data_IF_092684817083
#
_entry.id   IF_092684817083
#
_cell.length_a   1.000
_cell.length_b   1.000
_cell.length_c   1.000
_cell.angle_alpha   90.00
_cell.angle_beta   90.00
_cell.angle_gamma   90.00
#
_symmetry.space_group_name_H-M   'P 1'
#
loop_
_entity.id
_entity.type
_entity.pdbx_description
1 polymer ?
#
# COMPACT_ATOMS: atom_id res chain seq x y z
N UNK A 1 9.71 36.61 -14.35
CA UNK A 1 10.79 37.35 -13.77
C UNK A 1 11.73 36.01 -12.76
N UNK A 2 13.16 36.39 -12.59
CA UNK A 2 13.33 35.27 -12.08
C UNK A 2 14.41 35.69 -10.56
N UNK A 3 14.42 35.34 -9.58
CA UNK A 3 14.88 35.45 -8.53
C UNK A 3 16.05 34.59 -8.37
N UNK A 4 17.34 34.61 -8.37
CA UNK A 4 18.24 33.78 -8.14
C UNK A 4 19.04 33.46 -7.17
N UNK A 5 19.03 32.61 -6.20
CA UNK A 5 19.65 32.84 -4.16
C UNK A 5 20.89 32.31 -4.66
N UNK A 6 22.20 33.34 -4.17
CA UNK A 6 23.75 32.67 -4.34
C UNK A 6 24.48 32.68 -3.11
N UNK A 7 24.28 31.78 -2.19
CA UNK A 7 25.27 32.12 -0.86
C UNK A 7 26.78 32.05 -1.36
N UNK A 8 26.75 32.92 -0.10
CA UNK A 8 28.65 33.07 -0.34
C UNK A 8 29.36 31.99 -0.34
N UNK A 9 29.13 30.51 0.61
CA UNK A 9 29.65 29.49 0.31
C UNK A 9 28.77 28.59 -0.03
N UNK A 10 29.34 27.40 -0.41
CA UNK A 10 28.69 25.94 -0.36
C UNK A 10 27.75 25.75 0.65
N UNK A 11 26.51 25.16 0.28
CA UNK A 11 25.37 24.46 1.18
C UNK A 11 26.26 23.10 1.68
N UNK A 12 26.21 22.76 3.15
CA UNK A 12 26.57 21.72 3.42
C UNK A 12 25.75 20.70 2.81
N UNK A 13 26.77 19.16 2.19
CA UNK A 13 26.47 18.17 1.36
C UNK A 13 25.25 17.38 2.54
N UNK A 14 24.40 16.83 2.18
CA UNK A 14 23.59 16.09 3.04
C UNK A 14 22.89 16.69 3.85
N UNK A 15 22.50 17.80 4.42
CA UNK A 15 21.89 18.82 4.67
C UNK A 15 20.64 19.61 4.37
N UNK A 16 19.81 19.47 5.78
CA UNK A 16 18.54 19.98 5.31
C UNK A 16 18.33 21.80 5.10
N UNK A 17 18.57 22.51 4.46
CA UNK A 17 18.38 23.97 4.28
C UNK A 17 16.46 24.44 4.16
N UNK A 18 16.20 25.55 4.71
CA UNK A 18 15.01 25.96 4.46
C UNK A 18 14.87 27.85 4.14
N UNK A 19 14.60 28.14 3.16
CA UNK A 19 14.67 30.11 2.86
C UNK A 19 13.49 30.63 3.62
N UNK A 20 13.93 31.54 4.31
CA UNK A 20 13.30 32.64 4.75
C UNK A 20 13.36 33.82 3.75
N UNK A 21 12.05 34.56 3.74
CA UNK A 21 12.09 35.61 2.30
C UNK A 21 11.69 36.76 3.59
N UNK A 22 11.66 37.44 4.21
CA UNK A 22 11.03 38.78 4.83
C UNK A 22 9.85 39.26 4.05
N UNK A 23 8.55 39.80 5.41
CA UNK A 23 7.98 40.33 4.36
C UNK A 23 8.64 41.96 3.45
N UNK A 24 8.13 42.18 2.34
CA UNK A 24 8.61 43.42 1.75
C UNK A 24 9.55 43.15 1.17
N UNK A 25 10.85 42.08 1.05
CA UNK A 25 12.11 41.31 0.57
C UNK A 25 11.82 41.72 -0.71
N UNK A 26 10.70 40.92 -1.01
CA UNK A 26 10.05 41.66 -2.98
C UNK A 26 8.56 42.46 -2.65
N UNK A 27 9.00 43.12 -4.19
CA UNK A 27 7.89 43.86 -4.16
C UNK A 27 7.30 43.83 -5.71
N UNK A 28 5.66 43.49 -6.03
CA UNK A 28 5.61 43.95 -7.49
C UNK A 28 5.44 45.19 -8.21
N UNK A 29 5.34 45.40 -9.61
CA UNK A 29 5.38 47.06 -10.35
C UNK A 29 4.81 47.56 -9.51
N UNK A 30 3.56 47.33 -9.18
CA UNK A 30 2.19 47.72 -8.70
C UNK A 30 2.99 48.29 -7.07
N UNK A 31 3.79 47.79 -6.70
CA UNK A 31 4.68 48.48 -5.17
C UNK A 31 3.62 47.56 -4.48
N UNK A 32 3.21 46.47 -4.34
CA UNK A 32 2.42 45.09 -3.89
C UNK A 32 4.08 44.02 -2.78
N UNK A 33 4.08 44.47 -1.56
CA UNK A 33 4.91 43.37 -1.08
C UNK A 33 4.44 42.14 -0.90
N UNK A 34 5.54 40.86 -1.32
CA UNK A 34 5.04 39.82 -1.12
C UNK A 34 4.88 39.54 0.48
N UNK A 35 4.17 38.37 0.84
CA UNK A 35 3.83 38.42 2.34
C UNK A 35 5.23 37.54 2.95
N UNK A 36 6.01 36.92 2.35
CA UNK A 36 7.13 36.57 2.86
C UNK A 36 7.37 34.62 3.15
N UNK A 37 7.96 34.32 3.46
CA UNK A 37 8.15 33.31 3.95
C UNK A 37 9.12 32.99 5.23
N UNK A 38 8.21 32.37 6.40
CA UNK A 38 8.78 32.72 7.69
C UNK A 38 8.94 31.38 8.22
N UNK A 39 8.21 30.25 8.12
CA UNK A 39 7.94 29.08 8.35
C UNK A 39 9.48 28.43 7.63
N UNK A 40 9.50 26.79 8.03
CA UNK A 40 10.71 26.03 7.38
C UNK A 40 10.20 24.93 6.49
N UNK A 41 8.90 24.93 6.43
CA UNK A 41 7.98 23.94 5.23
C UNK A 41 7.61 24.56 4.17
N UNK A 42 7.62 25.23 3.58
CA UNK A 42 6.97 26.32 2.24
C UNK A 42 7.94 26.03 1.31
N UNK A 43 9.45 26.45 1.11
CA UNK A 43 10.41 26.45 0.96
C UNK A 43 12.02 25.95 1.71
N UNK A 44 11.43 24.90 1.58
CA UNK A 44 13.32 23.58 1.91
C UNK A 44 13.81 22.59 0.84
N UNK A 45 14.68 22.36 1.64
CA UNK A 45 15.57 21.39 0.31
C UNK A 45 16.47 20.30 1.16
N UNK A 46 17.30 19.35 0.89
CA UNK A 46 18.47 19.04 1.44
C UNK A 46 19.40 18.68 0.33
N UNK A 47 20.53 19.28 0.18
CA UNK A 47 21.59 19.02 -0.49
C UNK A 47 22.06 17.69 -0.64
N UNK A 48 22.51 17.20 -1.71
CA UNK A 48 23.27 16.08 -2.41
C UNK A 48 24.34 15.85 -1.03
N UNK A 49 24.38 14.38 -1.13
CA UNK A 49 25.69 14.04 -0.35
C UNK A 49 26.63 14.59 -1.43
N UNK A 50 28.35 14.22 -0.33
CA UNK A 50 29.45 14.94 -1.04
C UNK A 50 29.52 14.13 -2.46
N UNK A 51 29.21 12.88 -2.41
CA UNK A 51 29.23 11.68 -3.79
C UNK A 51 28.28 11.79 -5.10
N UNK A 52 27.52 12.94 -4.60
CA UNK A 52 26.38 13.39 -5.69
C UNK A 52 25.16 12.65 -5.69
N UNK A 53 25.37 11.72 -4.79
CA UNK A 53 23.72 10.63 -4.31
C UNK A 53 22.66 11.93 -3.03
N UNK A 54 21.48 11.37 -3.61
CA UNK A 54 20.66 11.96 -2.77
C UNK A 54 20.47 11.69 -0.77
N UNK A 55 20.73 12.18 0.03
CA UNK A 55 20.96 11.98 1.30
C UNK A 55 20.12 10.55 1.85
N UNK A 56 20.90 9.74 2.27
CA UNK A 56 20.12 8.73 2.65
C UNK A 56 19.42 8.88 3.98
N UNK A 57 18.14 9.45 3.61
CA UNK A 57 16.98 9.57 5.21
C UNK A 57 17.17 8.79 6.07
N UNK A 58 17.80 8.88 6.88
CA UNK A 58 18.08 7.94 8.18
C UNK A 58 17.24 6.48 8.05
N UNK A 59 18.02 5.42 7.81
CA UNK A 59 17.25 4.03 8.16
C UNK A 59 15.86 4.31 9.22
N UNK A 60 14.69 3.55 8.37
CA UNK A 60 13.35 3.39 9.17
C UNK A 60 14.34 2.60 9.92
N UNK A 61 14.43 2.78 11.96
CA UNK A 61 14.97 1.56 12.62
C UNK A 61 13.22 1.34 13.02
N UNK A 62 13.24 0.00 13.06
CA UNK A 62 12.38 -0.79 13.75
C UNK A 62 12.38 -1.12 14.89
N UNK A 63 11.77 -1.82 15.66
CA UNK A 63 12.08 -2.28 17.35
C UNK A 63 12.82 -3.48 16.80
N UNK A 64 13.54 -3.75 17.87
CA UNK A 64 14.19 -5.01 17.82
C UNK A 64 13.51 -5.87 17.29
N UNK A 65 14.00 -7.26 16.64
CA UNK A 65 13.24 -8.61 16.10
C UNK A 65 12.08 -8.14 15.48
N UNK A 66 11.81 -7.19 15.34
CA UNK A 66 10.42 -6.99 14.02
C UNK A 66 10.06 -7.53 13.04
N UNK A 67 11.30 -7.26 12.46
CA UNK A 67 11.56 -7.84 11.23
C UNK A 67 11.00 -6.39 10.28
N UNK A 68 11.23 -5.27 10.62
CA UNK A 68 10.47 -3.99 10.01
C UNK A 68 11.05 -3.97 8.28
N UNK A 69 10.63 -3.84 7.10
CA UNK A 69 10.81 -4.01 5.79
C UNK A 69 10.99 -5.63 5.71
N UNK A 70 10.44 -6.24 6.34
CA UNK A 70 9.78 -7.58 5.50
C UNK A 70 8.84 -7.65 3.88
N UNK A 71 8.06 -6.60 4.00
CA UNK A 71 7.29 -6.41 3.31
C UNK A 71 7.03 -4.78 2.85
N UNK A 72 7.55 -4.00 2.00
CA UNK A 72 7.51 -2.49 1.23
C UNK A 72 6.74 -2.20 0.21
N UNK A 73 5.75 -0.81 0.23
CA UNK A 73 5.29 -0.15 -0.94
C UNK A 73 4.86 1.11 -1.23
N UNK A 74 5.05 1.61 -1.90
CA UNK A 74 4.13 2.62 -1.99
C UNK A 74 3.12 2.94 -1.48
N UNK A 75 2.53 3.73 -0.95
CA UNK A 75 0.60 3.75 -0.17
C UNK A 75 0.02 4.53 -1.13
N UNK A 76 0.55 5.43 -2.13
CA UNK A 76 -0.12 6.83 -2.64
C UNK A 76 -0.30 7.62 -1.24
N UNK A 77 -1.05 8.81 -1.74
CA UNK A 77 -1.45 10.51 -0.80
C UNK A 77 -2.33 9.53 -0.01
N UNK A 78 -2.17 9.16 1.02
CA UNK A 78 -3.02 8.49 2.26
C UNK A 78 -3.71 9.43 2.92
N UNK A 79 -2.82 10.80 3.03
CA UNK A 79 -3.21 12.12 3.71
C UNK A 79 -3.35 13.18 2.99
N UNK A 80 -3.79 13.19 1.87
CA UNK A 80 -4.48 14.38 0.39
C UNK A 80 -3.39 15.30 1.06
N UNK A 81 -2.00 15.21 1.31
CA UNK A 81 -1.30 16.47 1.18
C UNK A 81 -0.16 16.67 -0.19
N UNK A 82 -0.70 16.38 -0.94
CA UNK A 82 -0.03 15.91 -1.99
C UNK A 82 1.27 15.18 -2.36
N UNK A 83 1.49 14.53 -1.94
CA UNK A 83 3.02 13.46 -1.29
C UNK A 83 2.76 12.08 -1.43
N UNK A 84 3.14 11.10 -2.18
CA UNK A 84 3.00 10.17 -1.99
C UNK A 84 3.54 9.57 -0.77
N UNK A 85 2.73 8.90 0.22
CA UNK A 85 3.13 7.72 1.27
C UNK A 85 3.88 6.97 1.16
N UNK A 86 4.36 6.33 1.94
CA UNK A 86 4.94 5.06 1.99
C UNK A 86 3.85 3.47 3.09
N UNK A 87 4.04 2.24 2.94
CA UNK A 87 3.66 1.26 3.86
C UNK A 87 4.83 0.39 4.45
N UNK A 88 5.06 0.02 5.53
CA UNK A 88 6.39 -0.78 5.73
C UNK A 88 5.36 -1.89 6.70
N UNK A 89 5.90 -3.28 6.34
CA UNK A 89 5.45 -4.69 7.41
C UNK A 89 6.68 -4.63 8.30
N UNK A 90 6.20 -4.91 9.51
CA UNK A 90 6.70 -5.68 10.70
C UNK A 90 6.33 -6.84 11.18
N UNK A 91 6.67 -7.90 10.39
CA UNK A 91 5.85 -9.17 10.47
C UNK A 91 5.69 -9.72 12.36
N UNK A 92 7.08 -9.62 12.42
CA UNK A 92 7.61 -10.55 13.74
C UNK A 92 7.03 -9.78 15.01
N UNK A 93 6.67 -8.14 14.60
CA UNK A 93 6.53 -7.46 15.75
C UNK A 93 5.65 -8.16 17.01
N UNK A 94 5.71 -7.50 18.37
CA UNK A 94 4.92 -8.06 19.19
C UNK A 94 4.31 -9.54 19.14
N UNK A 95 5.98 -10.41 19.14
CA UNK A 95 5.85 -11.37 19.81
C UNK A 95 4.83 -12.49 18.02
N UNK A 96 5.17 -11.63 17.26
CA UNK A 96 4.59 -12.43 15.71
C UNK A 96 3.23 -11.94 15.46
N UNK A 97 2.42 -10.93 16.46
CA UNK A 97 1.42 -10.36 15.86
C UNK A 97 1.58 -9.69 14.55
N UNK A 98 2.94 -8.54 14.29
CA UNK A 98 3.27 -8.40 13.21
C UNK A 98 2.08 -7.07 13.46
N UNK A 99 2.94 -5.98 12.41
CA UNK A 99 2.70 -4.52 12.69
C UNK A 99 3.21 -4.07 11.22
N UNK A 100 2.28 -3.23 10.61
CA UNK A 100 2.47 -2.12 9.71
C UNK A 100 2.47 -1.08 9.66
N UNK A 101 3.22 0.50 9.38
CA UNK A 101 3.17 1.57 9.43
C UNK A 101 3.50 2.11 8.06
N UNK A 102 2.50 3.22 8.08
CA UNK A 102 2.08 4.33 6.76
C UNK A 102 2.84 5.29 7.42
N UNK A 103 3.47 5.73 6.55
CA UNK A 103 4.88 6.72 7.07
C UNK A 103 4.58 8.12 5.77
N UNK A 104 4.03 8.87 6.48
CA UNK A 104 3.51 10.25 5.42
C UNK A 104 4.94 10.68 4.67
N UNK A 105 4.82 10.86 3.28
CA UNK A 105 5.72 11.70 2.30
C UNK A 105 5.69 13.21 3.18
N UNK A 106 7.10 13.53 2.90
CA UNK A 106 7.10 14.81 3.03
C UNK A 106 8.03 15.65 1.71
N UNK A 107 7.50 16.78 1.72
CA UNK A 107 9.15 17.73 1.10
C UNK A 107 10.29 17.90 1.34
N UNK A 108 9.81 17.80 2.85
CA UNK A 108 11.69 17.84 3.45
C UNK A 108 12.94 16.07 3.06
N UNK A 109 12.12 15.58 2.97
CA UNK A 109 12.46 13.95 2.46
C UNK A 109 12.95 13.52 4.06
N UNK A 110 12.22 14.01 5.48
CA UNK A 110 12.52 13.56 6.26
C UNK A 110 12.13 12.27 6.54
N UNK A 111 12.73 11.34 7.36
CA UNK A 111 12.53 9.69 7.77
C UNK A 111 11.96 9.93 8.77
N UNK A 112 11.54 8.46 9.38
CA UNK A 112 10.95 8.50 10.51
C UNK A 112 11.31 7.44 11.57
N UNK A 113 12.06 7.70 12.70
CA UNK A 113 12.11 6.80 13.78
C UNK A 113 11.54 5.59 14.13
N UNK A 114 11.16 4.53 13.97
CA UNK A 114 10.15 3.38 14.57
C UNK A 114 10.59 2.66 15.44
N UNK A 115 11.84 2.45 16.14
CA UNK A 115 12.85 1.94 16.85
C UNK A 115 11.74 1.50 18.07
N UNK A 116 10.99 2.14 18.79
CA UNK A 116 10.16 2.34 19.68
C UNK A 116 8.48 1.71 19.00
N UNK A 117 8.44 1.38 17.86
CA UNK A 117 7.31 0.74 17.60
C UNK A 117 6.00 1.53 17.39
N UNK A 118 6.22 2.94 17.45
CA UNK A 118 5.51 3.86 17.67
C UNK A 118 5.66 4.89 16.56
N UNK A 119 4.53 5.64 15.92
CA UNK A 119 4.72 6.76 15.09
C UNK A 119 4.28 7.59 15.20
N UNK A 120 4.80 9.43 15.44
CA UNK A 120 3.76 10.34 15.23
C UNK A 120 2.64 10.57 14.75
N UNK A 121 1.51 10.81 14.98
CA UNK A 121 0.43 10.84 14.31
C UNK A 121 0.31 12.01 13.08
N UNK A 122 1.52 12.93 13.14
CA UNK A 122 1.21 14.02 12.43
C UNK A 122 2.62 13.23 10.70
N UNK A 123 3.52 11.70 11.39
CA UNK A 123 3.91 11.14 10.52
C UNK A 123 3.59 10.42 9.49
N UNK A 124 2.42 9.53 10.11
CA UNK A 124 1.83 8.59 9.48
C UNK A 124 1.01 7.90 11.28
N UNK A 125 0.97 6.72 10.62
CA UNK A 125 0.04 5.83 11.75
C UNK A 125 0.42 4.46 11.70
N UNK A 126 -0.10 3.51 12.75
CA UNK A 126 0.54 1.95 13.17
C UNK A 126 -0.90 1.30 13.11
N UNK A 127 -0.80 0.21 11.90
CA UNK A 127 -1.69 -0.72 12.26
C UNK A 127 -0.89 -1.87 13.03
N UNK A 128 -1.79 -2.53 14.09
CA UNK A 128 -0.90 -3.59 15.01
C UNK A 128 -1.94 -4.76 14.65
N UNK A 129 -1.50 -5.76 14.48
CA UNK A 129 -1.87 -7.12 14.46
C UNK A 129 -2.15 -7.74 15.51
N UNK A 130 -3.04 -8.70 15.58
CA UNK A 130 -3.39 -9.24 16.57
C UNK A 130 -2.46 -10.85 16.92
N UNK A 131 -2.13 -11.25 17.93
CA UNK A 131 -1.75 -12.02 18.20
C UNK A 131 -1.17 -13.43 17.41
N UNK A 132 -0.02 -13.46 17.11
CA UNK A 132 0.15 -14.97 15.89
C UNK A 132 -0.37 -15.11 14.77
N UNK A 133 -1.08 -13.02 14.08
CA UNK A 133 -1.92 -13.51 13.15
C UNK A 133 -0.44 -12.84 11.76
N UNK A 134 0.90 -12.52 11.80
CA UNK A 134 1.70 -12.01 11.03
C UNK A 134 1.56 -10.73 10.23
N UNK A 135 0.82 -9.91 10.94
CA UNK A 135 0.39 -8.94 10.14
C UNK A 135 1.63 -7.84 9.55
N UNK A 136 1.29 -7.17 8.27
CA UNK A 136 2.92 -6.97 7.62
C UNK A 136 3.52 -7.93 6.75
N UNK A 137 2.97 -8.97 6.59
CA UNK A 137 3.64 -10.40 5.77
C UNK A 137 3.61 -9.65 4.71
N UNK A 138 2.53 -9.02 3.92
CA UNK A 138 2.37 -8.25 2.81
C UNK A 138 1.67 -7.01 3.08
N UNK A 139 2.29 -5.72 2.59
CA UNK A 139 1.91 -4.63 2.35
C UNK A 139 1.95 -3.99 0.95
N UNK A 140 0.63 -3.32 0.60
CA UNK A 140 0.52 -2.73 -1.23
C UNK A 140 -0.23 -1.34 -0.35
N UNK A 141 -0.02 -0.32 -1.73
CA UNK A 141 -1.20 0.86 -1.80
C UNK A 141 -2.36 0.04 -2.34
N UNK A 142 -3.92 0.33 -1.64
CA UNK A 142 -4.92 0.03 -2.69
C UNK A 142 -5.66 0.83 -3.41
N UNK A 143 -5.17 1.77 -3.84
CA UNK A 143 -5.79 2.97 -4.59
C UNK A 143 -7.07 3.70 -3.67
N UNK A 144 -7.84 4.15 -4.51
CA UNK A 144 -9.01 4.89 -3.72
C UNK A 144 -10.21 3.89 -3.83
N UNK A 145 -10.35 2.91 -2.82
CA UNK A 145 -11.31 1.78 -3.39
C UNK A 145 -12.77 2.40 -2.55
N UNK A 146 -12.68 3.31 -1.52
CA UNK A 146 -14.28 3.90 -1.30
C UNK A 146 -14.78 5.20 -1.98
N UNK A 147 -13.83 5.42 -2.62
CA UNK A 147 -14.44 6.85 -3.57
C UNK A 147 -14.36 8.12 -2.81
N UNK A 148 -13.16 8.13 -1.48
CA UNK A 148 -13.19 9.51 -0.75
C UNK A 148 -11.86 9.87 -1.39
N UNK A 149 -11.16 9.98 -2.33
CA UNK A 149 -10.09 10.95 -2.79
C UNK A 149 -9.06 10.60 -2.06
N UNK A 150 -8.78 9.66 -1.19
CA UNK A 150 -7.53 9.83 -0.65
C UNK A 150 -7.43 8.11 -0.59
N UNK A 151 -5.93 7.59 -1.44
CA UNK A 151 -5.53 6.37 -1.30
C UNK A 151 -5.33 5.54 0.00
N UNK A 152 -5.92 4.35 -0.21
CA UNK A 152 -6.14 3.46 0.82
C UNK A 152 -4.62 2.57 0.55
N UNK A 153 -4.90 1.96 1.86
CA UNK A 153 -3.88 0.78 1.56
C UNK A 153 -4.19 -0.80 2.32
N UNK A 154 -3.50 -1.42 1.61
CA UNK A 154 -3.95 -3.17 1.99
C UNK A 154 -2.89 -3.84 2.92
N UNK A 155 -3.09 -4.61 3.87
CA UNK A 155 -1.87 -5.43 4.74
C UNK A 155 -2.42 -6.57 4.79
N UNK A 156 -1.92 -7.77 4.30
CA UNK A 156 -1.71 -9.27 4.51
C UNK A 156 -1.61 -9.51 6.03
N UNK A 157 -2.50 -10.40 6.71
CA UNK A 157 -1.58 -11.53 8.01
C UNK A 157 -1.87 -12.50 8.08
N UNK A 158 -0.98 -13.19 7.09
CA UNK A 158 -0.80 -14.80 6.07
C UNK A 158 -1.21 -15.55 6.91
N UNK A 159 -0.27 -15.68 8.29
CA UNK A 159 -0.75 -16.71 9.69
C UNK A 159 -1.91 -16.91 9.80
N UNK A 160 -2.89 -15.50 9.68
CA UNK A 160 -4.53 -15.08 10.71
C UNK A 160 -4.93 -15.80 9.56
N UNK A 161 -5.02 -15.56 8.32
CA UNK A 161 -5.64 -16.06 6.89
C UNK A 161 -6.71 -14.55 6.59
N UNK A 162 -5.96 -13.68 7.05
CA UNK A 162 -6.81 -11.93 6.85
C UNK A 162 -6.01 -11.49 6.25
N UNK A 163 -6.53 -10.34 5.48
CA UNK A 163 -5.98 -9.53 4.70
C UNK A 163 -7.14 -8.22 5.47
N UNK A 164 -6.57 -7.13 5.35
CA UNK A 164 -7.49 -5.81 5.96
C UNK A 164 -6.98 -4.19 5.23
N UNK A 165 -7.96 -4.01 4.58
CA UNK A 165 -7.60 -2.39 4.03
C UNK A 165 -8.07 -1.29 4.75
N UNK A 166 -7.21 -0.46 4.43
CA UNK A 166 -7.49 0.30 5.87
C UNK A 166 -7.02 1.82 4.76
N UNK A 167 -8.53 2.57 4.91
CA UNK A 167 -8.82 4.40 4.42
C UNK A 167 -7.46 5.03 5.11
N UNK A 168 -7.70 5.71 3.81
CA UNK A 168 -6.77 6.99 3.67
C UNK A 168 -8.00 8.00 4.62
N UNK A 169 -6.76 9.12 4.72
CA UNK A 169 -7.89 10.27 5.22
C UNK A 169 -7.06 11.59 5.57
N UNK A 170 -7.20 13.04 5.08
CA UNK A 170 -6.40 13.91 6.00
C UNK A 170 -6.10 13.62 7.26
N UNK A 171 -6.98 13.63 8.43
CA UNK A 171 -5.97 13.33 9.71
C UNK A 171 -5.68 12.25 9.62
N UNK A 172 -5.87 10.77 9.38
CA UNK A 172 -5.71 9.15 9.60
C UNK A 172 -6.42 8.72 10.55
N UNK A 173 -6.70 7.44 10.57
CA UNK A 173 -7.15 6.72 11.67
C UNK A 173 -6.43 7.11 12.73
N UNK A 174 -7.07 6.76 13.90
CA UNK A 174 -6.11 7.01 15.30
C UNK A 174 -5.75 5.58 15.89
N UNK A 175 -4.49 5.75 16.28
CA UNK A 175 -3.62 4.42 16.57
C UNK A 175 -4.24 3.19 17.31
N UNK A 176 -5.65 3.43 18.11
CA UNK A 176 -6.31 2.97 18.97
C UNK A 176 -7.15 1.94 18.08
N UNK A 177 -7.85 2.81 16.78
CA UNK A 177 -8.76 2.12 16.17
C UNK A 177 -8.26 1.28 15.25
N UNK A 178 -6.84 0.58 15.57
CA UNK A 178 -6.09 0.44 14.15
C UNK A 178 -5.13 -1.04 14.84
N UNK A 179 -5.48 -0.85 16.26
CA UNK A 179 -5.13 -2.26 17.15
C UNK A 179 -5.70 -3.70 17.11
N UNK A 180 -5.63 -4.13 15.79
CA UNK A 180 -6.84 -5.48 16.15
C UNK A 180 -6.11 -6.37 17.20
N UNK A 181 -5.70 -6.32 18.03
CA UNK A 181 -5.20 -7.23 19.62
C UNK A 181 -6.42 -6.77 20.36
N UNK A 182 -7.08 -5.51 19.83
CA UNK A 182 -8.10 -5.13 21.50
C UNK A 182 -9.50 -4.81 20.62
N UNK A 183 -9.68 -4.52 19.05
CA UNK A 183 -10.36 -3.59 18.51
C UNK A 183 -10.70 -4.73 17.56
N UNK A 184 -11.89 -4.35 16.57
CA UNK A 184 -12.42 -4.93 15.38
C UNK A 184 -12.22 -3.46 14.76
N UNK A 185 -11.54 -3.56 13.23
CA UNK A 185 -11.88 -2.47 12.17
C UNK A 185 -12.85 -1.71 12.43
N UNK A 186 -13.69 -0.23 12.49
CA UNK A 186 -14.50 0.01 12.58
C UNK A 186 -14.92 -0.03 10.98
N UNK A 187 -15.85 -0.06 10.10
CA UNK A 187 -16.19 0.32 9.20
C UNK A 187 -16.19 1.85 8.89
N UNK A 188 -15.72 2.83 9.50
CA UNK A 188 -15.51 4.00 9.09
C UNK A 188 -13.96 4.40 8.63
N UNK A 189 -13.21 3.11 8.86
CA UNK A 189 -11.52 3.43 8.75
C UNK A 189 -11.32 1.94 8.01
N UNK A 190 -12.05 1.40 7.21
CA UNK A 190 -11.59 0.27 6.29
C UNK A 190 -12.58 -0.76 6.37
N UNK A 191 -12.09 -2.11 5.87
CA UNK A 191 -12.96 -2.77 6.17
C UNK A 191 -11.50 -4.39 5.97
N UNK A 192 -12.57 -5.15 7.05
CA UNK A 192 -11.36 -6.92 7.34
C UNK A 192 -12.00 -8.07 6.19
N UNK A 193 -10.84 -8.41 5.89
CA UNK A 193 -11.09 -9.79 4.47
C UNK A 193 -11.03 -10.81 5.36
N UNK A 194 -11.52 -11.85 5.29
CA UNK A 194 -11.29 -12.52 6.08
C UNK A 194 -11.56 -14.64 4.62
N UNK A 195 -9.97 -14.88 5.20
CA UNK A 195 -9.57 -16.29 4.00
C UNK A 195 -9.63 -17.44 4.09
N UNK A 196 -9.68 -18.14 3.54
CA UNK A 196 -9.89 -19.79 3.38
C UNK A 196 -9.00 -20.42 4.63
N UNK A 197 -10.07 -20.90 5.82
CA UNK A 197 -9.21 -20.97 7.08
C UNK A 197 -8.42 -23.31 6.66
N UNK A 198 -8.70 -23.62 5.54
CA UNK A 198 -8.05 -25.09 5.57
C UNK A 198 -6.50 -24.92 6.04
N UNK A 199 -5.76 -26.32 6.79
CA UNK A 199 -4.77 -26.54 7.74
C UNK A 199 -3.97 -26.03 6.89
N UNK A 200 -2.89 -24.83 6.46
CA UNK A 200 -2.10 -24.39 5.38
C UNK A 200 -2.17 -23.61 4.48
N UNK A 201 -3.23 -22.60 4.99
CA UNK A 201 -3.58 -21.80 3.58
C UNK A 201 -2.87 -20.64 4.23
N UNK A 202 -2.13 -19.52 3.92
CA UNK A 202 -1.80 -18.53 3.85
C UNK A 202 -2.38 -17.56 2.82
N UNK A 203 -3.53 -17.12 3.47
CA UNK A 203 -4.77 -16.05 2.81
C UNK A 203 -3.95 -14.61 2.92
N UNK A 204 -3.85 -13.73 1.96
CA UNK A 204 -3.03 -12.68 2.91
C UNK A 204 -1.39 -12.80 2.50
N UNK A 205 -0.88 -13.31 2.06
CA UNK A 205 0.51 -14.13 1.70
C UNK A 205 1.36 -13.17 0.56
N UNK A 206 -0.07 -12.40 -0.10
CA UNK A 206 0.20 -11.13 -1.12
C UNK A 206 -0.92 -10.73 -1.49
N UNK A 207 -1.05 -9.15 -0.93
CA UNK A 207 -2.07 -7.84 -1.65
C UNK A 207 -1.64 -7.35 -2.58
N UNK A 208 -2.04 -6.62 -3.28
CA UNK A 208 -2.24 -5.92 -4.27
C UNK A 208 -3.45 -4.94 -4.76
N UNK A 209 -3.06 -3.80 -5.15
CA UNK A 209 -4.52 -2.96 -6.06
C UNK A 209 -4.40 -3.98 -6.89
N UNK A 210 -5.44 -3.98 -7.73
CA UNK A 210 -6.11 -4.29 -8.76
C UNK A 210 -6.17 -3.48 -10.21
N UNK A 211 -6.26 -2.01 -9.87
CA UNK A 211 -6.67 -1.55 -10.51
C UNK A 211 -8.21 -1.13 -10.90
N UNK A 212 -9.20 -0.13 -11.76
CA UNK A 212 -10.08 -0.68 -11.61
C UNK A 212 -10.44 -1.70 -12.60
N UNK A 213 -10.85 -2.90 -12.22
CA UNK A 213 -11.31 -3.75 -12.88
C UNK A 213 -12.21 -4.30 -13.28
N UNK A 214 -13.32 -3.53 -13.04
CA UNK A 214 -15.24 -4.00 -13.35
C UNK A 214 -15.53 -2.08 -14.08
N UNK A 215 -14.83 -1.28 -14.36
CA UNK A 215 -14.91 0.19 -14.40
C UNK A 215 -15.87 0.87 -14.27
N UNK A 216 -15.92 0.61 -12.86
CA UNK A 216 -17.01 1.39 -11.75
C UNK A 216 -16.11 2.59 -11.20
N UNK A 217 -15.30 2.72 -11.83
CA UNK A 217 -13.86 3.93 -11.01
C UNK A 217 -13.66 4.47 -9.76
N UNK A 218 -13.60 3.37 -8.79
CA UNK A 218 -13.19 3.06 -8.01
C UNK A 218 -11.99 1.74 -8.10
N UNK A 219 -10.79 2.05 -7.48
CA UNK A 219 -9.53 0.56 -7.10
C UNK A 219 -10.22 -0.36 -6.41
N UNK A 220 -10.08 -1.80 -7.49
CA UNK A 220 -9.82 -3.11 -6.92
C UNK A 220 -8.48 -3.69 -6.13
N UNK A 221 -9.18 -4.90 -5.79
CA UNK A 221 -8.09 -5.44 -4.67
C UNK A 221 -7.78 -6.72 -5.09
N UNK A 222 -6.18 -7.16 -5.25
CA UNK A 222 -6.20 -8.37 -5.08
C UNK A 222 -5.50 -9.12 -3.80
N UNK A 223 -6.21 -10.45 -3.74
CA UNK A 223 -5.69 -11.07 -1.95
C UNK A 223 -5.62 -12.59 -2.40
N UNK A 224 -4.19 -12.68 -2.57
CA UNK A 224 -3.72 -13.99 -2.70
C UNK A 224 -3.39 -15.21 -1.73
N UNK A 225 -3.61 -16.70 -2.08
CA UNK A 225 -3.80 -17.45 -0.72
C UNK A 225 -2.45 -17.94 -1.45
N UNK A 226 -1.17 -18.42 -0.96
CA UNK A 226 -0.49 -19.42 -0.84
C UNK A 226 -1.21 -20.51 -0.31
N UNK A 227 -1.12 -22.02 -0.69
CA UNK A 227 -1.61 -22.91 -0.40
C UNK A 227 0.37 -23.83 -0.44
N UNK A 228 -0.26 -24.70 0.50
CA UNK A 228 0.79 -26.00 0.44
C UNK A 228 0.66 -26.92 -1.07
N UNK A 229 1.15 -27.85 -0.98
CA UNK A 229 1.08 -28.79 -2.16
C UNK A 229 -0.60 -29.65 -1.80
N UNK A 230 -1.66 -29.42 -1.08
CA UNK A 230 -2.87 -30.24 -1.03
C UNK A 230 -3.86 -28.71 -1.25
N UNK A 231 -3.37 -27.85 -1.06
CA UNK A 231 -4.15 -26.59 -1.13
C UNK A 231 -4.57 -25.79 -2.79
N UNK A 232 -5.78 -25.49 -2.86
CA UNK A 232 -5.77 -24.84 -4.56
C UNK A 232 -5.30 -23.66 -3.93
N UNK A 233 -4.10 -23.03 -4.66
CA UNK A 233 -3.66 -21.58 -4.63
C UNK A 233 -4.55 -20.89 -5.52
N UNK A 234 -4.91 -19.53 -4.87
CA UNK A 234 -5.99 -18.51 -5.68
C UNK A 234 -5.65 -17.53 -5.15
N UNK A 235 -6.18 -16.64 -6.46
CA UNK A 235 -6.26 -14.87 -6.22
C UNK A 235 -7.53 -14.62 -6.24
N UNK A 236 -8.22 -13.72 -5.23
CA UNK A 236 -9.62 -13.21 -5.31
C UNK A 236 -9.29 -11.62 -5.81
N UNK A 237 -9.50 -11.37 -6.65
CA UNK A 237 -10.43 -10.24 -6.94
C UNK A 237 -10.88 -9.02 -6.33
N UNK A 238 -11.14 -8.65 -5.52
CA UNK A 238 -12.15 -7.61 -4.53
C UNK A 238 -12.46 -6.73 -4.88
N UNK A 239 -13.87 -6.37 -5.20
CA UNK A 239 -14.08 -4.60 -5.98
C UNK A 239 -14.18 -3.67 -4.88
N UNK A 240 -13.77 -2.65 -5.09
CA UNK A 240 -13.60 -1.71 -4.03
C UNK A 240 -15.43 -0.96 -3.90
N UNK A 241 -15.27 -0.35 -2.78
CA UNK A 241 -17.19 0.09 -2.47
C UNK A 241 -17.16 1.20 -1.68
N UNK A 242 -17.58 1.94 -1.69
CA UNK A 242 -17.74 3.38 -0.91
C UNK A 242 -18.19 2.67 0.70
N UNK A 243 -18.78 1.35 0.79
CA UNK A 243 -19.76 1.15 2.23
C UNK A 243 -19.01 -0.03 2.20
N UNK A 244 -17.94 -0.50 1.90
CA UNK A 244 -17.44 -1.91 1.93
C UNK A 244 -18.03 -2.29 3.42
N UNK A 245 -18.46 -3.69 3.46
CA UNK A 245 -18.48 -4.54 4.67
C UNK A 245 -17.46 -5.70 4.92
N UNK A 246 -16.98 -5.70 5.64
CA UNK A 246 -16.34 -7.23 6.00
C UNK A 246 -16.56 -8.25 5.16
N UNK A 247 -15.69 -8.90 4.44
CA UNK A 247 -15.92 -9.77 3.73
C UNK A 247 -15.23 -11.31 4.72
N UNK A 248 -16.35 -12.38 4.27
CA UNK A 248 -15.86 -13.53 4.67
C UNK A 248 -15.65 -14.59 3.68
N UNK A 249 -14.31 -14.52 3.09
CA UNK A 249 -14.00 -15.96 1.68
C UNK A 249 -13.22 -17.24 2.15
N UNK A 250 -14.25 -17.41 3.78
CA UNK A 250 -13.30 -19.07 4.09
C UNK A 250 -14.30 -19.97 3.43
N UNK A 251 -15.13 -19.83 2.83
CA UNK A 251 -15.96 -20.76 1.64
C UNK A 251 -15.00 -20.93 0.64
N UNK A 252 -14.14 -20.24 0.32
CA UNK A 252 -13.17 -20.20 -0.61
C UNK A 252 -14.00 -19.98 -2.31
N UNK A 253 -14.85 -19.02 -1.84
CA UNK A 253 -15.95 -18.39 -3.02
C UNK A 253 -16.03 -16.84 -2.33
N UNK A 254 -16.45 -16.04 -3.73
CA UNK A 254 -16.48 -14.54 -3.65
C UNK A 254 -17.92 -14.81 -4.68
N UNK A 255 -18.76 -13.87 -4.03
CA UNK A 255 -20.19 -13.71 -4.44
C UNK A 255 -19.65 -12.27 -5.75
N UNK A 256 -20.41 -12.63 -6.90
CA UNK A 256 -20.24 -12.02 -7.88
C UNK A 256 -20.38 -10.28 -7.46
N UNK A 257 -21.01 -10.10 -7.38
CA UNK A 257 -21.25 -8.82 -6.39
C UNK A 257 -20.13 -7.92 -6.15
N UNK A 258 -18.92 -9.22 -5.32
CA UNK A 258 -18.05 -8.62 -4.48
C UNK A 258 -16.83 -8.67 -5.15
N UNK A 259 -16.49 -9.33 -6.08
CA UNK A 259 -15.58 -9.76 -6.98
C UNK A 259 -15.17 -11.05 -7.83
N UNK A 260 -14.45 -11.48 -7.74
CA UNK A 260 -13.66 -12.97 -8.57
C UNK A 260 -13.15 -13.82 -8.33
N UNK A 261 -12.75 -14.76 -8.44
CA UNK A 261 -11.88 -15.96 -7.63
C UNK A 261 -10.99 -16.22 -9.62
N UNK A 262 -9.90 -16.02 -9.15
CA UNK A 262 -8.69 -17.12 -10.03
C UNK A 262 -8.08 -17.88 -9.27
N UNK A 263 -8.17 -19.53 -9.89
CA UNK A 263 -8.23 -20.34 -9.62
C UNK A 263 -6.83 -20.70 -10.07
N UNK A 264 -5.81 -20.75 -9.34
CA UNK A 264 -4.31 -21.07 -9.77
C UNK A 264 -4.17 -22.79 -10.02
N UNK A 265 -2.84 -22.99 -10.81
CA UNK A 265 -3.05 -24.36 -11.21
C UNK A 265 -2.29 -25.13 -9.99
N UNK A 266 -2.66 -26.54 -10.06
CA UNK A 266 -2.83 -27.52 -8.95
C UNK A 266 -0.84 -27.73 -8.72
N UNK A 267 0.10 -27.78 -7.78
CA UNK A 267 0.85 -28.06 -7.45
C UNK A 267 1.96 -26.50 -7.73
N UNK A 268 1.21 -25.09 -7.94
CA UNK A 268 2.43 -24.48 -8.28
C UNK A 268 2.06 -23.30 -7.48
N UNK A 269 2.52 -22.36 -6.57
CA UNK A 269 2.65 -21.17 -5.82
C UNK A 269 2.30 -19.78 -6.74
N UNK A 270 1.00 -20.42 -6.92
CA UNK A 270 0.11 -19.26 -7.66
C UNK A 270 -0.31 -18.16 -6.46
N UNK A 271 -0.75 -17.18 -6.60
CA UNK A 271 -1.31 -16.31 -5.43
C UNK A 271 -0.53 -15.35 -5.50
N UNK A 272 0.62 -14.89 -6.28
CA UNK A 272 1.77 -13.53 -6.52
C UNK A 272 0.82 -12.97 -8.08
N UNK A 273 0.01 -11.80 -7.00
CA UNK A 273 -0.42 -11.18 -8.12
C UNK A 273 -0.01 -9.59 -8.41
N UNK A 274 -0.36 -8.93 -9.41
CA UNK A 274 0.10 -7.56 -9.31
C UNK A 274 -0.57 -6.80 -10.93
N UNK A 275 -1.27 -6.16 -10.20
CA UNK A 275 -2.22 -4.82 -11.53
C UNK A 275 -1.00 -4.53 -12.85
N UNK A 276 -1.44 -5.03 -13.64
CA UNK A 276 -0.73 -4.56 -15.16
C UNK A 276 -0.43 -3.33 -15.70
N UNK A 277 -1.80 -2.88 -15.34
CA UNK A 277 -2.32 -1.86 -16.00
C UNK A 277 -3.38 -2.08 -17.11
N UNK A 278 -4.00 -1.11 -18.11
CA UNK A 278 -5.01 -1.96 -19.24
C UNK A 278 -3.81 -2.36 -20.26
N UNK A 279 -3.52 -3.62 -20.35
CA UNK A 279 -2.37 -3.86 -21.77
C UNK A 279 -3.11 -3.72 -23.16
N UNK A 280 -4.52 -3.74 -23.10
CA UNK A 280 -5.67 -4.19 -24.46
C UNK A 280 -6.44 -3.51 -24.87
N UNK A 281 -5.94 -1.97 -24.37
CA UNK A 281 -6.57 -1.10 -24.41
C UNK A 281 -8.12 -0.87 -24.31
N UNK A 282 -8.81 -1.91 -23.49
CA UNK A 282 -10.18 -1.40 -23.41
C UNK A 282 -11.01 -0.45 -22.26
N UNK A 283 -10.12 0.10 -21.77
CA UNK A 283 -10.50 1.26 -20.83
C UNK A 283 -10.24 0.45 -19.00
N UNK A 284 -10.55 -0.98 -18.99
CA UNK A 284 -10.10 -2.14 -17.54
C UNK A 284 -8.90 -2.13 -17.43
N UNK A 285 -8.33 -2.12 -16.20
CA UNK A 285 -6.97 -2.72 -15.55
C UNK A 285 -7.04 -3.82 -15.26
N UNK A 286 -6.23 -4.96 -16.37
CA UNK A 286 -5.48 -5.85 -15.93
C UNK A 286 -4.66 -6.52 -15.38
N UNK A 287 -4.78 -7.86 -15.27
CA UNK A 287 -4.01 -8.27 -13.66
C UNK A 287 -3.27 -9.09 -14.31
N UNK A 288 -1.59 -9.59 -13.47
CA UNK A 288 -0.62 -10.63 -13.74
C UNK A 288 -0.27 -11.29 -12.55
N UNK A 289 -0.51 -12.69 -12.57
CA UNK A 289 -0.45 -13.61 -12.42
C UNK A 289 0.86 -14.13 -12.10
N UNK A 290 1.61 -14.64 -11.61
CA UNK A 290 2.78 -15.21 -11.43
C UNK A 290 2.34 -17.09 -10.49
N UNK A 291 3.02 -17.66 -11.07
CA UNK A 291 2.72 -19.08 -10.67
C UNK A 291 3.96 -19.89 -10.50
N UNK A 292 5.34 -18.92 -9.62
CA UNK A 292 6.66 -19.48 -9.87
C UNK A 292 7.48 -21.08 -9.99
N UNK A 293 6.49 -21.79 -9.48
CA UNK A 293 6.94 -22.90 -9.09
C UNK A 293 6.15 -24.32 -9.99
N UNK A 294 5.49 -23.85 -11.01
CA UNK A 294 5.00 -24.91 -12.45
C UNK A 294 6.23 -25.60 -12.94
N UNK A 295 5.80 -26.38 -13.52
CA UNK A 295 6.21 -27.65 -13.82
C UNK A 295 7.99 -28.19 -13.43
N UNK A 296 7.68 -28.12 -12.01
CA UNK A 296 9.03 -28.43 -11.36
C UNK A 296 10.18 -26.95 -11.45
N UNK A 297 9.68 -25.85 -11.28
CA UNK A 297 9.95 -24.37 -10.56
C UNK A 297 10.63 -24.02 -12.65
N UNK A 298 9.86 -23.95 -13.64
CA UNK A 298 10.29 -23.61 -15.16
C UNK A 298 9.50 -22.33 -14.53
N UNK A 299 7.83 -21.87 -13.97
CA UNK A 299 7.51 -20.72 -13.64
C UNK A 299 6.75 -20.68 -14.87
N UNK A 300 5.78 -19.65 -14.31
CA UNK A 300 4.70 -18.59 -15.43
C UNK A 300 4.32 -17.65 -15.29
N UNK A 301 3.95 -16.77 -15.98
CA UNK A 301 3.36 -15.91 -15.62
C UNK A 301 1.64 -15.66 -16.72
N UNK A 302 0.61 -15.12 -15.97
CA UNK A 302 -0.64 -14.95 -16.80
C UNK A 302 -1.01 -13.74 -16.57
N UNK A 303 -0.94 -13.27 -18.47
CA UNK A 303 -2.47 -11.96 -17.95
C UNK A 303 -3.73 -12.23 -17.87
N UNK A 304 -4.43 -11.67 -17.02
CA UNK A 304 -5.94 -12.01 -17.14
C UNK A 304 -6.74 -10.36 -17.15
N UNK A 305 -7.89 -10.28 -18.30
CA UNK A 305 -8.13 -8.99 -18.59
C UNK A 305 -9.13 -8.34 -17.64
N UNK A 306 -9.64 -7.10 -17.57
CA UNK A 306 -10.37 -6.91 -17.12
C UNK A 306 -11.52 -7.20 -17.29
N UNK A 307 -12.56 -7.23 -16.28
CA UNK A 307 -14.18 -7.98 -17.12
C UNK A 307 -15.53 -6.91 -16.26
N UNK A 308 -15.89 -6.17 -16.79
CA UNK A 308 -17.11 -5.50 -15.92
C UNK A 308 -18.39 -7.04 -15.64
N UNK A 309 -17.89 -7.90 -15.95
CA UNK A 309 -19.26 -8.65 -16.11
C UNK A 309 -18.91 -9.86 -14.90
N UNK A 310 -17.85 -9.48 -14.04
CA UNK A 310 -17.31 -10.23 -12.68
C UNK A 310 -17.23 -12.11 -13.21
N UNK A 311 -16.79 -12.36 -14.24
CA UNK A 311 -17.28 -13.94 -13.83
C UNK A 311 -15.05 -14.21 -14.17
N UNK A 312 -15.39 -15.26 -12.80
CA UNK A 312 -14.00 -15.19 -12.22
C UNK A 312 -12.97 -16.44 -13.42
N UNK A 313 -11.63 -16.98 -13.18
CA UNK A 313 -11.13 -17.48 -14.53
C UNK A 313 -10.53 -18.69 -14.12
N UNK A 314 -10.23 -19.63 -14.52
CA UNK A 314 -9.82 -21.53 -14.17
C UNK A 314 -8.07 -20.93 -14.98
N UNK A 315 -7.15 -21.44 -14.14
CA UNK A 315 -5.76 -20.99 -14.89
C UNK A 315 -5.58 -22.37 -15.62
N UNK A 316 -6.24 -23.40 -15.07
CA UNK A 316 -6.36 -24.95 -15.83
C UNK A 316 -6.58 -25.27 -17.16
N UNK A 317 -7.00 -24.72 -17.79
CA UNK A 317 -7.41 -24.49 -19.29
C UNK A 317 -8.34 -23.79 -20.13
N UNK A 318 -8.04 -23.07 -21.19
CA UNK A 318 -9.14 -22.12 -21.43
C UNK A 318 -9.44 -20.41 -21.02
N UNK A 319 -8.63 -20.18 -21.66
CA UNK A 319 -9.13 -18.21 -21.99
C UNK A 319 -10.15 -18.38 -22.49
N UNK A 320 -11.68 -17.96 -22.36
CA UNK A 320 -12.44 -17.00 -23.16
C UNK A 320 -12.01 -15.69 -23.16
N UNK A 321 -11.07 -15.50 -24.12
CA UNK A 321 -10.78 -14.41 -24.27
C UNK A 321 -12.15 -13.85 -24.87
N UNK A 322 -13.08 -12.72 -24.39
CA UNK A 322 -14.13 -12.06 -25.23
C UNK A 322 -13.45 -11.68 -26.37
N UNK A 323 -14.36 -12.11 -27.67
CA UNK A 323 -13.98 -11.25 -28.96
C UNK A 323 -14.84 -10.20 -28.68
#
# INVERSE_FOLDING_TARGET
STLTLNPFANLTAGTGYYVKVAATAVTDLAGNAYAGITDATTFNFVTLNTDGSTPVVPPYGGVASSRLGWSVSSAGDVNGDGYDDMIVGAIDSNSNAGAAYVVYGNAAGAGVSLVNGTIAPSLGFKIAGASGTGLGYSVSAAGDVNGDGFADVIVGAANGNMAYVVYGSANGPTAAALDFSTTTLATSNGFSIKGVTTAAAFFGSSVSSAGDVNGDGLADLMVGVTGNSTSTNATFIIYGKTNAANLDLSANTIASSDGYKITGILGSYSGKASNAGDVNGDGLADQIIGAYNQSSGAGAAYIIYGNSTGTGFDTNGVMNAST
#
